data_IF_654628705117
#
_entry.id   IF_654628705117
#
_cell.length_a   1.000
_cell.length_b   1.000
_cell.length_c   1.000
_cell.angle_alpha   90.00
_cell.angle_beta   90.00
_cell.angle_gamma   90.00
#
_symmetry.space_group_name_H-M   'P 1'
#
loop_
_entity.id
_entity.type
_entity.pdbx_description
1 polymer ?
#
# COMPACT_ATOMS: atom_id res chain seq x y z
N UNK A 1 -35.49 9.46 -5.06
CA UNK A 1 -34.84 8.20 -5.06
C UNK A 1 -36.11 7.30 -4.59
N UNK A 2 -35.84 5.77 -4.90
CA UNK A 2 -36.75 4.90 -4.18
C UNK A 2 -35.94 4.53 -2.89
N UNK A 3 -36.27 4.64 -1.92
CA UNK A 3 -36.18 4.56 -0.49
C UNK A 3 -36.58 3.27 -0.08
N UNK A 4 -35.58 2.13 -0.13
CA UNK A 4 -35.97 0.84 -0.09
C UNK A 4 -35.89 0.88 1.72
N UNK A 5 -37.23 1.39 2.36
CA UNK A 5 -37.80 1.42 3.54
C UNK A 5 -38.75 0.67 3.58
N UNK A 6 -39.93 0.68 4.78
CA UNK A 6 -40.81 0.24 5.11
C UNK A 6 -41.16 0.79 6.66
N UNK A 7 -42.36 0.75 7.08
CA UNK A 7 -42.43 1.77 8.32
C UNK A 7 -42.32 0.12 9.17
N UNK A 8 -41.52 0.33 10.15
CA UNK A 8 -41.23 -0.33 10.98
C UNK A 8 -42.79 -1.15 11.85
N UNK A 9 -43.27 0.02 11.97
CA UNK A 9 -45.12 -0.37 12.80
C UNK A 9 -46.08 -0.89 11.90
N UNK A 10 -46.13 -0.44 10.60
CA UNK A 10 -47.59 -0.88 9.70
C UNK A 10 -46.83 -1.41 8.37
N UNK A 11 -46.14 -1.42 8.52
CA UNK A 11 -45.30 -2.31 7.55
C UNK A 11 -46.03 -1.68 5.65
N UNK A 12 -46.07 -0.32 5.89
CA UNK A 12 -46.47 0.37 4.57
C UNK A 12 -44.62 0.86 4.03
N UNK A 13 -44.92 0.93 2.76
CA UNK A 13 -43.83 1.20 1.63
C UNK A 13 -44.13 2.20 1.31
N UNK A 14 -42.99 3.03 0.67
CA UNK A 14 -43.15 4.55 0.01
C UNK A 14 -43.76 4.19 -1.18
N UNK A 15 -45.01 4.49 -1.64
CA UNK A 15 -45.76 3.91 -2.37
C UNK A 15 -46.37 5.51 -2.90
N UNK A 16 -46.24 5.73 -2.12
CA UNK A 16 -46.81 7.16 -2.11
C UNK A 16 -46.29 8.39 -1.86
N UNK A 17 -45.77 9.25 -2.58
CA UNK A 17 -45.04 10.22 -2.77
C UNK A 17 -45.79 11.74 -1.63
N UNK A 18 -46.18 11.36 -0.75
CA UNK A 18 -46.79 12.01 0.05
C UNK A 18 -46.46 11.54 1.35
N UNK A 19 -46.45 10.31 1.75
CA UNK A 19 -46.19 9.94 2.92
C UNK A 19 -44.47 9.86 3.14
N UNK A 20 -44.29 10.67 4.23
CA UNK A 20 -42.80 10.71 4.49
C UNK A 20 -42.66 9.70 5.33
N UNK A 21 -41.41 9.48 5.72
CA UNK A 21 -40.38 8.66 6.83
C UNK A 21 -39.36 9.11 7.85
N UNK A 22 -39.45 8.70 8.73
CA UNK A 22 -38.65 8.71 10.02
C UNK A 22 -37.67 7.55 10.39
N UNK A 23 -36.34 7.92 10.48
CA UNK A 23 -35.32 7.43 11.04
C UNK A 23 -35.50 7.24 12.19
N UNK A 24 -35.32 6.71 13.19
CA UNK A 24 -34.94 6.70 15.02
C UNK A 24 -33.40 6.95 15.08
N UNK A 25 -32.90 7.00 16.06
CA UNK A 25 -31.65 6.87 16.92
C UNK A 25 -31.41 5.80 16.61
N UNK A 26 -31.97 4.86 17.47
CA UNK A 26 -32.27 3.37 17.61
C UNK A 26 -32.49 2.48 16.14
N UNK A 27 -32.35 2.47 15.06
CA UNK A 27 -32.28 2.00 13.47
C UNK A 27 -33.67 1.60 13.27
N UNK A 28 -35.15 2.06 14.05
CA UNK A 28 -36.12 1.94 13.53
C UNK A 28 -36.91 2.90 12.63
N UNK A 29 -37.55 2.77 11.09
CA UNK A 29 -38.10 3.80 10.55
C UNK A 29 -39.52 3.90 10.61
N UNK A 30 -40.16 4.70 10.85
CA UNK A 30 -41.79 5.03 10.97
C UNK A 30 -42.58 6.01 9.63
N UNK A 31 -43.84 5.52 9.19
CA UNK A 31 -43.86 6.72 8.66
C UNK A 31 -44.78 7.76 8.86
N UNK A 32 -45.02 9.05 8.69
CA UNK A 32 -45.53 10.22 9.62
C UNK A 32 -46.80 9.83 10.33
N UNK A 33 -47.63 8.63 9.86
CA UNK A 33 -49.02 8.52 10.29
C UNK A 33 -48.63 7.32 12.03
N UNK A 34 -47.54 6.37 11.45
CA UNK A 34 -47.27 5.65 12.63
C UNK A 34 -47.04 6.72 13.93
N UNK A 35 -45.84 7.80 13.45
CA UNK A 35 -45.21 8.35 14.39
C UNK A 35 -46.25 9.50 15.12
N UNK A 36 -47.19 10.42 14.36
CA UNK A 36 -48.43 11.08 15.23
C UNK A 36 -48.92 10.49 16.14
N UNK A 37 -49.24 9.14 15.94
CA UNK A 37 -50.00 8.27 17.08
C UNK A 37 -49.28 7.55 18.47
N UNK A 38 -48.19 8.01 17.76
CA UNK A 38 -46.92 7.63 18.87
C UNK A 38 -46.52 8.92 20.07
N UNK A 39 -46.11 8.11 21.18
CA UNK A 39 -45.74 9.24 22.20
C UNK A 39 -44.17 9.99 21.14
N UNK A 40 -44.12 10.95 21.73
CA UNK A 40 -43.22 12.34 21.09
C UNK A 40 -41.66 10.95 21.50
N UNK A 41 -40.64 11.86 20.85
CA UNK A 41 -39.26 11.14 21.74
C UNK A 41 -38.87 9.87 22.32
N UNK A 42 -40.24 8.71 21.65
CA UNK A 42 -40.31 7.57 22.34
C UNK A 42 -40.31 6.63 20.80
N UNK A 43 -39.58 5.49 20.98
CA UNK A 43 -39.37 4.63 19.66
C UNK A 43 -40.60 3.38 19.71
N UNK A 44 -41.81 3.55 18.64
CA UNK A 44 -42.37 2.58 19.00
C UNK A 44 -42.28 1.13 18.66
N UNK A 45 -41.22 1.27 18.39
CA UNK A 45 -40.81 -0.74 18.50
C UNK A 45 -39.74 -1.06 19.65
N UNK A 46 -39.01 -0.51 20.35
CA UNK A 46 -38.14 -0.73 21.60
C UNK A 46 -38.59 0.37 22.44
N UNK A 47 -39.40 1.18 22.86
CA UNK A 47 -40.04 1.78 23.58
C UNK A 47 -38.76 3.02 24.09
N UNK A 48 -37.57 2.91 23.82
CA UNK A 48 -36.73 3.71 24.38
C UNK A 48 -37.16 5.10 23.62
N UNK A 49 -36.09 6.18 24.35
CA UNK A 49 -36.29 7.39 24.03
C UNK A 49 -35.19 7.50 22.60
N UNK A 50 -35.98 8.01 21.95
CA UNK A 50 -34.78 8.43 20.49
C UNK A 50 -35.30 9.72 20.06
N UNK A 51 -33.95 10.32 19.12
CA UNK A 51 -34.14 10.99 17.83
C UNK A 51 -34.78 10.76 16.93
N UNK A 52 -35.40 11.31 16.13
CA UNK A 52 -35.90 10.87 14.69
C UNK A 52 -35.18 11.84 13.77
N UNK A 53 -34.70 11.66 12.71
CA UNK A 53 -34.03 12.44 11.79
C UNK A 53 -35.59 11.63 10.15
N UNK A 54 -35.95 13.17 9.87
CA UNK A 54 -36.67 12.82 8.65
C UNK A 54 -36.01 12.10 7.18
N UNK A 55 -36.68 10.72 6.94
CA UNK A 55 -35.50 10.26 5.73
C UNK A 55 -35.60 11.66 4.20
N UNK A 56 -35.19 12.64 3.82
CA UNK A 56 -35.61 13.30 2.83
C UNK A 56 -34.14 13.35 2.21
N UNK A 57 -33.83 14.07 0.65
CA UNK A 57 -33.40 13.84 0.06
C UNK A 57 -31.72 14.85 0.46
N UNK A 58 -32.29 15.65 1.82
CA UNK A 58 -30.88 16.35 2.14
C UNK A 58 -30.06 15.57 3.30
N UNK A 59 -30.57 14.68 3.59
CA UNK A 59 -29.81 13.83 4.90
C UNK A 59 -28.22 13.30 3.99
N UNK A 60 -27.69 13.16 5.28
CA UNK A 60 -26.13 13.00 4.77
C UNK A 60 -26.07 11.36 3.90
N UNK A 61 -25.10 11.43 2.58
CA UNK A 61 -24.78 10.29 2.13
C UNK A 61 -24.72 9.18 2.79
N UNK A 62 -23.87 9.08 4.25
CA UNK A 62 -23.75 7.50 4.76
C UNK A 62 -25.06 6.78 5.28
N UNK A 63 -26.03 8.19 5.57
CA UNK A 63 -27.23 7.59 6.22
C UNK A 63 -27.95 7.30 4.88
N UNK A 64 -27.79 7.92 3.70
CA UNK A 64 -29.07 7.66 2.75
C UNK A 64 -28.34 6.43 2.12
N UNK A 65 -27.05 5.85 1.97
CA UNK A 65 -26.68 4.65 1.68
C UNK A 65 -27.20 3.36 2.04
N UNK A 66 -27.54 3.38 3.53
CA UNK A 66 -28.49 2.46 3.98
C UNK A 66 -29.52 1.99 3.37
N UNK A 67 -30.33 3.02 2.83
CA UNK A 67 -31.65 2.70 2.13
C UNK A 67 -31.60 2.56 0.52
N UNK A 68 -30.41 2.77 0.20
CA UNK A 68 -30.08 2.62 -1.05
C UNK A 68 -29.96 0.96 -1.73
N UNK A 69 -30.48 0.59 -3.01
CA UNK A 69 -29.67 -0.71 -3.75
C UNK A 69 -28.67 -1.14 -3.57
N UNK A 70 -28.47 -1.97 -3.13
CA UNK A 70 -27.17 -2.61 -3.37
C UNK A 70 -26.37 -2.34 -4.43
N UNK A 71 -26.99 -2.72 -5.57
CA UNK A 71 -26.83 -2.55 -6.95
C UNK A 71 -25.99 -1.25 -7.52
N UNK A 72 -26.86 -0.14 -6.94
CA UNK A 72 -26.20 1.47 -7.42
C UNK A 72 -25.31 1.43 -6.25
N UNK A 73 -25.14 0.90 -5.05
CA UNK A 73 -24.15 1.13 -4.19
C UNK A 73 -22.34 0.67 -4.65
N UNK A 74 -22.78 -0.84 -5.39
CA UNK A 74 -21.81 -1.63 -5.72
C UNK A 74 -21.28 -0.31 -7.41
N UNK A 75 -22.06 -0.13 -7.54
CA UNK A 75 -21.38 0.70 -8.74
C UNK A 75 -20.70 1.91 -8.72
N UNK A 76 -21.55 2.73 -7.29
CA UNK A 76 -20.92 3.82 -6.50
C UNK A 76 -19.44 3.61 -6.89
N UNK A 77 -19.22 2.68 -5.17
CA UNK A 77 -18.11 2.31 -4.91
C UNK A 77 -17.07 1.47 -5.72
N UNK A 78 -17.41 0.88 -6.69
CA UNK A 78 -16.46 0.70 -7.68
C UNK A 78 -15.53 1.27 -7.92
N UNK A 79 -16.73 2.61 -8.81
CA UNK A 79 -16.07 3.65 -9.77
C UNK A 79 -15.09 4.11 -8.59
N UNK A 80 -15.23 4.56 -7.29
CA UNK A 80 -14.41 5.50 -6.42
C UNK A 80 -12.95 4.61 -6.00
N UNK A 81 -13.08 2.83 -5.82
CA UNK A 81 -11.89 2.04 -5.30
C UNK A 81 -11.29 2.22 -6.68
N UNK A 82 -11.69 2.59 -8.02
CA UNK A 82 -11.15 1.99 -9.21
C UNK A 82 -10.53 3.02 -9.25
N UNK A 83 -10.77 4.25 -9.12
CA UNK A 83 -9.69 5.62 -9.15
C UNK A 83 -8.76 5.60 -8.15
N UNK A 84 -9.26 5.15 -7.07
CA UNK A 84 -8.19 5.35 -5.76
C UNK A 84 -6.98 4.18 -6.35
N UNK A 85 -7.30 3.32 -6.76
CA UNK A 85 -6.49 1.80 -7.28
C UNK A 85 -5.30 2.93 -8.55
N UNK A 86 -5.94 3.85 -9.66
CA UNK A 86 -5.38 3.81 -10.67
C UNK A 86 -4.52 5.08 -9.97
N UNK A 87 -4.77 6.25 -9.29
CA UNK A 87 -4.01 6.98 -8.83
C UNK A 87 -3.15 6.34 -7.98
N UNK A 88 -3.14 5.51 -6.91
CA UNK A 88 -2.29 4.45 -6.47
C UNK A 88 -0.96 3.65 -7.06
N UNK A 89 -1.19 3.71 -7.84
CA UNK A 89 -0.71 2.75 -9.22
C UNK A 89 0.03 3.47 -9.90
N UNK A 90 -0.27 4.94 -10.44
CA UNK A 90 -0.02 5.96 -10.73
C UNK A 90 1.67 6.43 -9.82
N UNK A 91 1.32 6.48 -8.73
CA UNK A 91 1.72 6.87 -7.73
C UNK A 91 3.28 5.89 -7.65
N UNK A 92 3.19 4.64 -7.30
CA UNK A 92 4.26 3.25 -7.61
C UNK A 92 5.16 3.54 -8.74
N UNK A 93 4.40 3.85 -10.07
CA UNK A 93 4.87 3.45 -11.01
C UNK A 93 6.30 4.85 -11.23
N UNK A 94 5.69 6.26 -10.76
CA UNK A 94 6.39 7.26 -10.36
C UNK A 94 7.96 6.77 -9.38
N UNK A 95 7.63 6.53 -8.64
CA UNK A 95 8.43 5.86 -7.47
C UNK A 95 9.39 5.00 -7.92
N UNK A 96 9.26 3.94 -8.62
CA UNK A 96 9.74 2.93 -9.08
C UNK A 96 10.69 3.26 -10.22
N UNK A 97 10.06 4.42 -11.14
CA UNK A 97 11.07 5.15 -11.98
C UNK A 97 12.21 5.96 -11.47
N UNK A 98 12.10 6.87 -10.56
CA UNK A 98 13.12 7.33 -9.65
C UNK A 98 14.30 6.67 -9.06
N UNK A 99 13.41 5.65 -8.72
CA UNK A 99 14.81 4.13 -8.12
C UNK A 99 15.43 3.85 -8.95
N UNK A 100 14.86 3.58 -10.23
CA UNK A 100 15.73 3.41 -11.58
C UNK A 100 16.65 3.73 -12.11
N UNK A 101 16.31 4.77 -12.29
CA UNK A 101 17.32 6.30 -12.56
C UNK A 101 18.77 6.29 -11.64
N UNK A 102 17.52 6.60 -9.96
CA UNK A 102 19.16 6.50 -9.24
C UNK A 102 19.88 5.37 -9.04
N UNK A 103 19.61 3.96 -9.36
CA UNK A 103 20.73 2.96 -9.52
C UNK A 103 21.33 2.88 -11.43
N UNK A 104 20.67 3.37 -12.65
CA UNK A 104 21.29 3.57 -13.64
C UNK A 104 22.53 4.60 -13.40
N UNK A 105 22.05 5.91 -13.06
CA UNK A 105 23.23 6.87 -12.45
C UNK A 105 24.43 5.92 -11.71
N UNK A 106 23.90 5.31 -11.03
CA UNK A 106 25.26 4.37 -9.42
C UNK A 106 25.96 3.44 -10.50
N UNK A 107 25.53 2.72 -11.49
CA UNK A 107 25.89 1.67 -12.46
C UNK A 107 27.13 2.34 -13.53
N UNK A 108 26.17 3.65 -13.73
CA UNK A 108 27.54 4.49 -14.76
C UNK A 108 28.63 4.53 -14.12
N UNK A 109 28.48 5.30 -12.98
CA UNK A 109 29.48 6.01 -12.18
C UNK A 109 30.55 4.62 -11.83
N UNK A 110 29.98 3.14 -11.62
CA UNK A 110 30.71 2.23 -11.19
C UNK A 110 31.74 1.60 -12.53
N UNK A 111 31.13 1.73 -13.63
CA UNK A 111 31.89 1.38 -14.61
C UNK A 111 32.78 2.86 -15.47
N UNK A 112 32.56 3.78 -14.45
CA UNK A 112 33.74 5.21 -15.20
C UNK A 112 34.62 4.99 -14.07
N UNK A 113 34.49 4.41 -13.11
CA UNK A 113 35.56 4.19 -12.03
C UNK A 113 36.37 2.81 -12.36
N UNK A 114 35.76 1.79 -12.62
CA UNK A 114 36.54 0.49 -13.48
C UNK A 114 37.17 1.02 -14.35
N UNK A 115 36.51 1.51 -15.24
CA UNK A 115 37.57 1.93 -16.74
C UNK A 115 39.04 2.89 -16.22
N UNK A 116 38.38 3.26 -15.45
CA UNK A 116 39.95 4.42 -14.86
C UNK A 116 40.79 3.31 -13.93
N UNK A 117 40.35 2.22 -13.32
CA UNK A 117 41.34 1.69 -12.17
C UNK A 117 41.85 0.53 -13.43
N UNK A 118 41.39 0.35 -14.45
CA UNK A 118 41.84 -0.58 -15.59
C UNK A 118 42.89 -0.07 -16.23
N UNK A 119 42.49 1.49 -16.89
CA UNK A 119 43.92 2.32 -17.37
C UNK A 119 45.28 2.83 -16.63
N UNK A 120 44.75 2.93 -15.10
CA UNK A 120 45.89 3.18 -14.44
C UNK A 120 46.95 1.77 -14.59
N UNK A 121 46.01 0.45 -13.95
CA UNK A 121 46.88 -0.59 -14.14
C UNK A 121 47.66 -1.14 -15.11
N UNK A 122 47.95 -0.44 -16.49
CA UNK A 122 47.91 -0.53 -17.86
C UNK A 122 49.07 0.12 -17.90
N UNK A 123 49.18 0.87 -17.00
CA UNK A 123 50.06 2.36 -17.42
C UNK A 123 51.25 1.92 -16.18
N UNK A 124 50.81 0.91 -15.30
CA UNK A 124 52.08 0.58 -14.24
C UNK A 124 53.55 0.18 -15.03
N UNK A 125 54.57 1.15 -15.29
CA UNK A 125 55.90 0.55 -15.98
C UNK A 125 56.37 -1.11 -15.43
N UNK A 126 57.27 -1.72 -16.29
CA UNK A 126 57.74 -3.15 -15.34
C UNK A 126 58.92 -1.82 -14.57
N UNK A 127 58.67 -2.68 -13.47
CA UNK A 127 59.64 -3.32 -12.44
C UNK A 127 60.76 -3.81 -12.68
N UNK A 128 61.73 -2.85 -13.40
CA UNK A 128 63.62 -4.10 -13.62
C UNK A 128 63.57 -4.74 -11.68
N UNK A 129 63.43 -5.82 -11.74
CA UNK A 129 63.63 -6.52 -10.70
C UNK A 129 64.84 -6.86 -11.35
N UNK A 130 66.42 -6.49 -10.95
CA UNK A 130 67.72 -7.19 -11.49
C UNK A 130 67.96 -8.21 -10.49
N UNK A 131 68.22 -9.74 -10.69
CA UNK A 131 68.45 -10.44 -10.40
C UNK A 131 70.15 -10.12 -9.65
N UNK A 132 69.98 -10.31 -8.63
CA UNK A 132 71.73 -10.42 -8.06
C UNK A 132 72.19 -11.89 -7.93
N UNK A 133 73.10 -12.50 -8.37
CA UNK A 133 73.49 -13.53 -8.53
C UNK A 133 74.29 -14.26 -7.26
N UNK A 134 73.28 -14.96 -6.50
CA UNK A 134 74.35 -15.50 -5.10
C UNK A 134 74.14 -16.95 -5.74
N UNK A 135 75.28 -17.66 -5.48
CA UNK A 135 76.24 -18.92 -5.61
C UNK A 135 75.73 -19.76 -4.93
N UNK A 136 75.36 -21.74 -5.62
CA UNK A 136 75.13 -22.41 -5.85
C UNK A 136 76.60 -22.80 -4.38
N UNK A 137 75.80 -24.20 -3.43
CA UNK A 137 76.84 -24.76 -2.92
C UNK A 137 75.76 -25.99 -2.55
N UNK A 138 75.97 -27.66 -3.07
CA UNK A 138 75.60 -28.56 -3.37
C UNK A 138 75.24 -29.17 -1.69
N UNK A 139 74.61 -29.99 -0.85
CA UNK A 139 74.43 -31.28 -1.13
C UNK A 139 73.05 -32.02 0.25
N UNK A 140 72.36 -32.62 0.09
CA UNK A 140 72.30 -34.38 -0.42
C UNK A 140 70.55 -34.29 -0.44
N UNK A 141 70.13 -35.59 -1.63
CA UNK A 141 69.11 -35.95 -2.20
C UNK A 141 67.78 -36.51 -0.94
N UNK A 142 66.94 -36.56 -2.07
CA UNK A 142 65.50 -37.85 -1.43
C UNK A 142 64.78 -37.59 -2.35
N UNK A 143 64.72 -38.24 -3.58
CA UNK A 143 63.24 -38.80 -4.03
C UNK A 143 61.72 -37.88 -4.34
N UNK A 144 61.16 -37.60 -5.06
CA UNK A 144 59.45 -37.00 -5.19
C UNK A 144 58.84 -38.71 -5.83
N UNK A 145 57.69 -38.56 -6.14
CA UNK A 145 57.24 -38.49 -6.92
C UNK A 145 55.58 -37.77 -6.81
N UNK A 146 55.57 -36.53 -7.19
CA UNK A 146 54.84 -36.69 -8.39
C UNK A 146 53.16 -36.72 -8.40
N UNK A 147 52.28 -35.83 -8.38
CA UNK A 147 51.09 -35.61 -9.49
C UNK A 147 50.37 -34.01 -9.34
N UNK A 148 50.66 -33.28 -10.09
CA UNK A 148 49.71 -32.38 -11.17
C UNK A 148 48.72 -32.34 -10.64
N UNK A 149 47.67 -31.23 -10.85
CA UNK A 149 47.92 -29.68 -11.49
C UNK A 149 47.11 -29.06 -11.44
N UNK A 150 47.15 -27.96 -11.21
CA UNK A 150 46.24 -27.01 -12.02
C UNK A 150 44.70 -26.89 -11.80
N UNK A 151 44.54 -25.70 -11.30
CA UNK A 151 43.59 -24.72 -12.14
C UNK A 151 42.60 -23.89 -11.35
N UNK A 152 42.84 -22.85 -10.56
CA UNK A 152 41.88 -21.79 -10.48
C UNK A 152 40.39 -21.34 -11.72
N UNK A 153 39.71 -21.66 -11.75
CA UNK A 153 38.89 -20.83 -12.73
C UNK A 153 37.21 -22.12 -12.63
N UNK A 154 36.41 -21.54 -12.57
CA UNK A 154 35.76 -19.93 -12.84
C UNK A 154 34.43 -20.32 -12.56
N UNK A 155 33.98 -18.83 -12.50
CA UNK A 155 32.58 -18.27 -12.21
C UNK A 155 31.57 -18.87 -13.33
N UNK A 156 30.35 -19.89 -12.23
CA UNK A 156 29.11 -20.33 -12.85
C UNK A 156 28.15 -19.89 -12.88
N UNK A 157 28.21 -18.60 -14.33
CA UNK A 157 26.61 -18.30 -14.91
C UNK A 157 26.36 -19.47 -15.72
N UNK A 158 25.38 -19.93 -15.28
CA UNK A 158 24.09 -20.34 -16.07
C UNK A 158 22.94 -21.60 -15.56
N UNK A 159 21.92 -21.25 -15.53
CA UNK A 159 20.42 -21.38 -16.25
C UNK A 159 19.23 -21.66 -15.30
N UNK A 160 18.13 -20.55 -16.15
CA UNK A 160 17.29 -20.37 -15.60
C UNK A 160 16.42 -21.50 -15.91
N UNK A 161 15.29 -21.86 -15.68
CA UNK A 161 13.90 -21.53 -15.09
C UNK A 161 12.76 -22.36 -14.73
N UNK A 162 11.70 -21.71 -14.89
CA UNK A 162 10.80 -21.18 -13.18
C UNK A 162 9.71 -22.53 -12.68
N UNK A 163 9.86 -22.53 -10.88
CA UNK A 163 8.23 -23.26 -11.00
C UNK A 163 7.96 -22.47 -9.60
N UNK A 164 6.84 -22.64 -9.04
CA UNK A 164 5.77 -21.97 -7.94
C UNK A 164 5.88 -22.79 -7.27
N UNK A 165 6.06 -21.98 -5.63
CA UNK A 165 5.69 -22.52 -4.48
C UNK A 165 5.70 -20.88 -3.82
N UNK A 166 4.78 -20.86 -3.32
CA UNK A 166 4.48 -19.53 -2.30
C UNK A 166 5.10 -20.14 -0.87
N UNK A 167 6.00 -19.38 0.24
CA UNK A 167 6.55 -19.34 1.56
C UNK A 167 6.18 -17.61 1.79
N UNK A 168 5.21 -17.56 2.28
CA UNK A 168 5.24 -16.33 3.48
C UNK A 168 6.10 -16.45 3.98
N UNK A 169 7.28 -15.09 4.40
CA UNK A 169 7.90 -14.85 5.34
C UNK A 169 7.17 -14.08 6.49
N UNK A 170 7.07 -14.73 7.56
CA UNK A 170 6.79 -14.56 8.87
C UNK A 170 7.18 -12.92 9.43
N UNK A 171 7.18 -12.20 9.33
CA UNK A 171 7.65 -10.78 9.88
C UNK A 171 7.62 -10.96 11.42
N UNK A 172 8.51 -11.28 11.99
CA UNK A 172 8.82 -10.80 13.56
C UNK A 172 8.38 -9.74 14.20
N UNK A 173 7.61 -9.21 15.02
CA UNK A 173 7.23 -8.01 15.62
C UNK A 173 8.17 -8.05 16.92
N UNK A 174 8.78 -7.06 17.19
CA UNK A 174 9.02 -6.98 18.58
C UNK A 174 8.56 -6.25 19.57
N UNK A 175 8.34 -7.15 20.72
CA UNK A 175 6.90 -6.39 22.05
C UNK A 175 7.93 -6.16 22.33
N UNK A 176 8.19 -4.69 22.12
CA UNK A 176 8.69 -3.01 23.34
C UNK A 176 7.87 -1.64 23.07
N UNK A 177 7.13 -1.46 24.09
CA UNK A 177 6.20 -0.45 24.19
C UNK A 177 6.72 0.85 24.19
N UNK A 178 6.91 1.35 23.19
CA UNK A 178 7.53 2.91 23.46
C UNK A 178 6.93 3.71 24.59
N UNK A 179 7.11 4.70 25.07
CA UNK A 179 6.70 5.27 26.03
C UNK A 179 5.71 6.87 25.65
N UNK A 180 4.69 6.98 26.14
CA UNK A 180 3.93 7.94 25.44
C UNK A 180 4.56 9.14 25.73
N UNK A 181 4.68 9.94 24.72
CA UNK A 181 5.44 11.74 24.74
C UNK A 181 4.00 11.78 24.63
N UNK A 182 3.50 13.39 25.14
CA UNK A 182 2.77 14.14 25.10
C UNK A 182 2.47 14.56 23.80
N UNK A 183 1.22 15.34 23.23
CA UNK A 183 0.58 15.96 22.49
C UNK A 183 1.20 17.41 22.67
N UNK A 184 2.45 17.32 21.90
CA UNK A 184 2.82 19.01 21.34
C UNK A 184 2.03 19.50 20.00
N UNK A 185 1.24 20.42 19.98
CA UNK A 185 0.78 21.05 18.72
C UNK A 185 1.00 21.56 18.01
N UNK A 186 1.28 20.84 16.09
CA UNK A 186 2.20 21.59 15.44
C UNK A 186 1.40 22.22 14.81
N UNK A 187 1.40 23.77 14.76
CA UNK A 187 1.14 24.96 13.77
C UNK A 187 1.48 24.31 12.17
N UNK A 188 0.79 23.58 11.58
CA UNK A 188 1.21 23.09 10.65
C UNK A 188 -0.06 23.71 9.63
N UNK A 189 -0.15 23.52 8.06
CA UNK A 189 -0.33 23.63 7.26
C UNK A 189 -2.15 22.78 7.71
N UNK A 190 -3.42 23.40 6.99
CA UNK A 190 -4.16 22.75 7.15
C UNK A 190 -4.17 21.36 6.50
N UNK A 191 -4.85 20.59 7.54
CA UNK A 191 -5.10 18.90 6.71
C UNK A 191 -5.40 18.86 5.08
N UNK A 192 -5.01 18.44 4.84
CA UNK A 192 -5.68 18.10 3.34
C UNK A 192 -6.57 17.95 3.55
N UNK A 193 -7.83 18.29 3.55
CA UNK A 193 -9.54 17.35 3.62
C UNK A 193 -9.63 16.91 2.47
N UNK A 194 -9.33 15.92 1.97
CA UNK A 194 -9.42 15.48 0.55
C UNK A 194 -10.78 15.10 0.44
N UNK A 195 -11.86 16.07 0.30
CA UNK A 195 -13.30 16.00 0.24
C UNK A 195 -13.76 15.53 -0.92
N UNK A 196 -12.78 15.10 -1.83
CA UNK A 196 -13.39 14.42 -3.02
C UNK A 196 -12.02 13.27 -3.50
N UNK A 197 -12.65 12.23 -4.12
CA UNK A 197 -11.43 11.22 -4.12
C UNK A 197 -10.74 11.57 -5.75
N UNK A 198 -9.78 11.26 -5.44
CA UNK A 198 -8.63 11.42 -6.70
C UNK A 198 -9.09 11.29 -8.29
N UNK A 199 -9.13 12.61 -9.08
CA UNK A 199 -9.37 12.88 -10.38
C UNK A 199 -7.90 12.68 -10.89
N UNK A 200 -8.38 11.99 -12.19
CA UNK A 200 -7.01 11.97 -13.44
C UNK A 200 -6.04 11.68 -12.84
N UNK A 201 -5.48 10.81 -11.81
CA UNK A 201 -4.43 10.26 -10.49
C UNK A 201 -4.11 11.67 -10.37
N UNK A 202 -4.68 12.72 -9.68
CA UNK A 202 -4.23 13.94 -8.96
C UNK A 202 -4.58 14.07 -7.56
N UNK A 203 -4.38 14.53 -6.59
CA UNK A 203 -5.41 14.78 -5.59
C UNK A 203 -5.91 16.23 -5.29
N UNK A 204 -6.74 16.36 -5.31
CA UNK A 204 -7.43 17.35 -5.58
C UNK A 204 -7.51 18.77 -4.89
#
# INVERSE_FOLDING_TARGET
>A
MAVLAFCNSCLSEPRNPTLRFSLTSCGHVFCDVCLQKGKKEECLVCRSACRTLVLSKEISPDIQSLFMRVDVLCKKYSKEISQVSEFQEKYRKRLLAHHKQKIAKLEESVKKITQQMQQLQCMKPPEKTTPLPFSSTSRNPFSFPSRKQNAYSSYSLHSSRPSTSETMEAMEIDPVPSPMRKLETPTGPTRLSVITPPQDGRMG
#
